data_IF_571341392982
#
_entry.id   IF_571341392982
#
_cell.length_a   1.000
_cell.length_b   1.000
_cell.length_c   1.000
_cell.angle_alpha   90.00
_cell.angle_beta   90.00
_cell.angle_gamma   90.00
#
_symmetry.space_group_name_H-M   'P 1'
#
loop_
_entity.id
_entity.type
_entity.pdbx_description
1 polymer ?
#
# COMPACT_ATOMS: atom_id res chain seq x y z
N UNK A 1 23.72 -37.71 7.83
CA UNK A 1 22.12 -37.51 7.55
C UNK A 1 21.84 -36.14 8.27
N UNK A 2 22.01 -35.00 7.81
CA UNK A 2 21.83 -33.64 8.44
C UNK A 2 20.42 -32.72 7.95
N UNK A 3 19.44 -33.06 8.44
CA UNK A 3 18.03 -32.79 8.37
C UNK A 3 17.93 -30.97 8.77
N UNK A 4 18.03 -30.31 7.26
CA UNK A 4 18.00 -28.66 7.83
C UNK A 4 16.62 -28.73 7.18
N UNK A 5 15.89 -27.98 8.21
CA UNK A 5 14.98 -27.47 8.03
C UNK A 5 14.78 -26.09 8.99
N UNK A 6 14.03 -25.23 8.10
CA UNK A 6 14.30 -23.54 8.07
C UNK A 6 13.13 -23.10 7.80
N UNK A 7 11.85 -22.70 9.02
CA UNK A 7 10.94 -21.72 9.02
C UNK A 7 11.19 -20.25 9.26
N UNK A 8 11.01 -19.66 8.41
CA UNK A 8 10.98 -18.06 8.56
C UNK A 8 9.31 -17.53 8.48
N UNK A 9 9.07 -16.45 9.80
CA UNK A 9 7.83 -16.01 9.72
C UNK A 9 8.21 -13.91 10.24
N UNK A 10 8.45 -13.58 8.71
CA UNK A 10 8.20 -12.11 8.44
C UNK A 10 7.14 -11.36 8.81
N UNK A 11 6.72 -10.77 10.02
CA UNK A 11 5.79 -9.92 9.93
C UNK A 11 5.71 -8.66 10.30
N UNK A 12 5.36 -7.59 9.07
CA UNK A 12 5.44 -6.52 9.32
C UNK A 12 4.00 -5.25 9.37
N UNK A 13 4.24 -4.34 10.36
CA UNK A 13 2.62 -3.81 9.84
C UNK A 13 2.67 -2.16 9.87
N UNK A 14 2.72 -1.53 8.53
CA UNK A 14 2.80 -0.16 8.21
C UNK A 14 1.72 0.21 8.03
N UNK A 15 1.44 1.09 9.59
CA UNK A 15 0.43 2.60 9.72
C UNK A 15 0.49 3.73 9.11
N UNK A 16 -0.29 4.61 8.17
CA UNK A 16 -0.08 5.94 8.01
C UNK A 16 -1.45 6.83 8.16
N UNK A 17 -1.23 7.79 8.81
CA UNK A 17 -2.53 8.41 9.39
C UNK A 17 -2.32 10.06 8.78
N UNK A 18 -2.54 10.38 7.44
CA UNK A 18 -2.62 11.97 7.15
C UNK A 18 -3.67 12.31 7.78
N UNK A 19 -3.37 13.56 8.22
CA UNK A 19 -4.53 14.38 8.53
C UNK A 19 -4.96 15.93 7.90
N UNK A 20 -5.66 15.95 7.63
CA UNK A 20 -6.34 17.28 6.94
C UNK A 20 -7.86 17.98 7.84
N UNK A 21 -7.37 19.58 8.20
CA UNK A 21 -8.32 20.60 8.30
C UNK A 21 -8.61 21.51 7.20
N UNK A 22 -9.96 21.27 6.64
CA UNK A 22 -10.78 21.93 6.04
C UNK A 22 -11.92 22.70 6.12
N UNK A 23 -12.23 23.75 5.32
CA UNK A 23 -13.73 23.97 5.35
C UNK A 23 -14.54 23.42 4.51
N UNK A 24 -15.92 23.30 4.65
CA UNK A 24 -16.93 23.12 4.21
C UNK A 24 -16.95 23.40 3.14
N UNK A 25 -17.26 22.38 1.92
CA UNK A 25 -16.86 22.72 0.25
C UNK A 25 -15.76 22.70 -0.58
N UNK A 26 -14.45 22.86 0.20
CA UNK A 26 -12.99 23.15 0.12
C UNK A 26 -12.38 22.28 -0.34
N UNK A 27 -11.56 21.88 -0.95
CA UNK A 27 -10.93 20.79 -1.31
C UNK A 27 -9.43 21.09 -0.08
N UNK A 28 -8.84 20.30 0.11
CA UNK A 28 -7.51 20.37 0.80
C UNK A 28 -6.85 19.27 0.60
N UNK A 29 -5.49 19.51 0.56
CA UNK A 29 -4.18 18.42 0.36
C UNK A 29 -2.99 18.19 1.39
N UNK A 30 -2.90 16.82 1.85
CA UNK A 30 -1.92 17.09 2.74
C UNK A 30 -0.66 15.97 1.67
N UNK A 31 0.58 16.10 1.23
CA UNK A 31 1.25 14.87 0.57
C UNK A 31 2.87 15.35 1.71
N UNK A 32 3.01 13.58 1.40
CA UNK A 32 4.29 13.50 2.33
C UNK A 32 4.76 12.52 1.46
N UNK A 33 6.69 12.82 1.23
CA UNK A 33 7.18 12.14 0.53
C UNK A 33 8.41 12.02 -0.26
N UNK A 34 9.24 11.46 -0.76
CA UNK A 34 10.52 11.84 -1.46
C UNK A 34 10.51 12.13 -3.24
N UNK A 35 11.25 12.42 -3.83
CA UNK A 35 11.39 12.67 -4.98
C UNK A 35 12.29 12.05 -5.23
N UNK A 36 12.33 11.27 -6.67
CA UNK A 36 13.48 10.66 -6.91
C UNK A 36 14.11 11.14 -8.71
N UNK A 37 15.04 11.14 -8.91
CA UNK A 37 15.45 11.68 -10.09
C UNK A 37 15.46 9.94 -10.89
N UNK A 38 15.25 10.60 -12.18
CA UNK A 38 15.57 10.06 -13.69
C UNK A 38 15.80 10.65 -14.51
N UNK A 39 16.74 9.42 -15.45
CA UNK A 39 17.70 10.56 -16.34
C UNK A 39 17.05 9.51 -17.35
N UNK A 40 15.91 10.74 -18.38
CA UNK A 40 15.38 11.39 -19.64
C UNK A 40 16.03 11.37 -20.95
N UNK A 41 16.41 10.94 -21.90
CA UNK A 41 16.68 10.98 -23.26
C UNK A 41 15.56 12.00 -23.84
N UNK A 42 16.44 13.41 -24.26
CA UNK A 42 15.98 14.82 -24.92
C UNK A 42 16.26 14.12 -26.29
N UNK A 43 14.71 14.92 -27.02
CA UNK A 43 14.75 14.84 -28.44
C UNK A 43 16.05 15.58 -29.38
N UNK A 44 17.11 15.67 -28.73
CA UNK A 44 18.69 16.38 -28.75
C UNK A 44 19.56 15.90 -28.58
N UNK A 45 19.18 14.55 -28.12
CA UNK A 45 20.14 13.23 -27.62
C UNK A 45 20.86 14.04 -26.47
N UNK A 46 20.70 15.21 -25.58
CA UNK A 46 21.21 15.35 -24.20
C UNK A 46 20.37 14.27 -23.05
N UNK A 47 20.94 14.83 -21.98
CA UNK A 47 19.91 13.54 -20.72
C UNK A 47 19.59 15.17 -20.12
N UNK A 48 18.06 14.77 -19.99
CA UNK A 48 17.35 15.75 -18.74
C UNK A 48 17.14 14.54 -17.33
N UNK A 49 16.98 15.29 -16.41
CA UNK A 49 16.62 14.74 -15.40
C UNK A 49 15.09 15.28 -14.92
N UNK A 50 14.19 14.01 -14.76
CA UNK A 50 12.92 14.10 -14.58
C UNK A 50 12.88 13.54 -12.52
N UNK A 51 11.78 14.40 -11.81
CA UNK A 51 11.88 13.77 -10.63
C UNK A 51 10.11 13.33 -10.36
N UNK A 52 10.21 11.80 -10.01
CA UNK A 52 8.77 11.08 -10.28
C UNK A 52 8.59 10.96 -7.70
N UNK A 53 7.81 11.20 -7.46
CA UNK A 53 6.95 11.45 -6.54
C UNK A 53 6.80 9.87 -5.76
N UNK A 54 7.43 9.49 -4.85
CA UNK A 54 7.19 8.16 -3.72
C UNK A 54 6.41 8.57 -2.56
N UNK A 55 5.13 8.96 -2.13
CA UNK A 55 4.60 10.34 -1.40
C UNK A 55 2.81 9.76 -0.78
N UNK A 56 2.65 9.91 0.36
CA UNK A 56 1.45 9.55 0.86
C UNK A 56 0.96 10.71 0.56
N UNK A 57 -0.29 10.75 -0.69
CA UNK A 57 -1.45 11.81 -0.97
C UNK A 57 -2.77 11.50 -0.05
N UNK A 58 -3.21 12.45 0.47
CA UNK A 58 -4.46 12.34 1.06
C UNK A 58 -5.24 13.26 0.52
N UNK A 59 -6.25 13.87 -0.83
CA UNK A 59 -7.12 14.68 -0.71
C UNK A 59 -8.47 14.39 -0.80
N UNK A 60 -9.19 15.71 0.04
CA UNK A 60 -10.11 15.44 0.33
C UNK A 60 -11.20 16.59 -0.36
N UNK A 61 -12.05 16.90 -0.19
CA UNK A 61 -13.64 17.75 -0.24
C UNK A 61 -14.98 17.22 0.48
N UNK A 62 -14.88 17.76 1.77
CA UNK A 62 -15.91 17.74 2.58
C UNK A 62 -17.50 18.31 1.84
N UNK A 63 -18.55 17.66 2.33
CA UNK A 63 -19.73 18.29 2.10
C UNK A 63 -20.83 18.04 3.57
N UNK A 64 -20.92 18.46 4.23
CA UNK A 64 -21.82 18.64 5.24
C UNK A 64 -23.17 18.46 5.23
N UNK A 65 -24.00 17.85 5.47
CA UNK A 65 -25.88 18.00 4.92
C UNK A 65 -26.09 18.05 6.30
N UNK A 66 -27.62 18.70 5.89
CA UNK A 66 -27.98 19.02 7.05
C UNK A 66 -28.41 17.86 8.53
N UNK A 67 -28.05 17.10 8.12
CA UNK A 67 -28.79 16.01 9.24
C UNK A 67 -27.46 15.77 9.83
N UNK A 68 -26.50 16.32 9.63
CA UNK A 68 -24.85 16.61 10.26
C UNK A 68 -24.13 14.93 9.55
N UNK A 69 -24.53 14.27 8.49
CA UNK A 69 -23.43 13.78 7.69
C UNK A 69 -22.67 14.15 7.13
N UNK A 70 -21.73 13.74 6.33
CA UNK A 70 -20.54 14.64 5.79
C UNK A 70 -20.29 13.59 4.38
N UNK A 71 -20.43 14.17 3.32
CA UNK A 71 -20.28 13.16 2.08
C UNK A 71 -18.78 13.87 1.78
N UNK A 72 -17.83 13.05 1.59
CA UNK A 72 -16.47 13.01 1.26
C UNK A 72 -16.40 12.41 0.14
N UNK A 73 -15.47 13.24 -0.79
CA UNK A 73 -14.63 13.14 -2.47
C UNK A 73 -13.78 12.72 -1.70
N UNK A 74 -13.09 11.42 -1.87
CA UNK A 74 -11.45 11.40 -1.27
C UNK A 74 -10.75 10.54 -2.32
N UNK A 75 -9.53 11.23 -2.46
CA UNK A 75 -8.22 10.68 -3.29
C UNK A 75 -7.50 10.32 -2.57
N UNK A 76 -6.40 8.82 -2.55
CA UNK A 76 -5.82 8.40 -1.10
C UNK A 76 -4.93 7.98 -2.29
N UNK A 77 -3.56 8.12 -2.14
CA UNK A 77 -2.28 7.64 -3.17
C UNK A 77 -1.42 7.39 -1.77
N UNK A 78 -0.87 6.03 -1.76
CA UNK A 78 0.40 5.63 -1.04
C UNK A 78 1.00 5.09 -2.03
N UNK A 79 2.54 6.21 -2.52
CA UNK A 79 3.30 5.60 -3.47
C UNK A 79 4.48 5.35 -3.07
N UNK A 80 5.20 4.47 -2.74
CA UNK A 80 7.18 3.48 -2.27
C UNK A 80 8.01 3.49 -3.51
N UNK A 81 9.22 3.54 -3.04
CA UNK A 81 10.23 2.91 -3.77
C UNK A 81 10.24 1.64 -3.92
N UNK A 82 10.11 1.32 -5.38
CA UNK A 82 10.13 -0.02 -5.55
C UNK A 82 10.91 -0.92 -5.89
N UNK A 83 11.29 -1.81 -6.47
CA UNK A 83 12.83 -2.83 -7.06
C UNK A 83 13.31 -1.63 -8.24
N UNK A 84 14.70 -1.83 -7.49
CA UNK A 84 15.77 -1.24 -8.82
C UNK A 84 15.22 -1.97 -9.97
N UNK A 85 15.97 -0.97 -11.11
CA UNK A 85 15.46 -1.81 -12.57
C UNK A 85 16.48 -0.99 -12.70
N UNK A 86 17.12 -1.28 -14.18
CA UNK A 86 18.21 -0.70 -14.79
C UNK A 86 17.82 0.26 -15.41
N UNK A 87 16.46 1.16 -15.21
CA UNK A 87 16.33 2.25 -15.59
C UNK A 87 15.62 3.56 -14.45
N UNK A 88 16.24 2.96 -13.09
CA UNK A 88 16.47 3.48 -12.05
C UNK A 88 15.23 2.96 -11.05
N UNK A 89 14.20 3.51 -10.13
CA UNK A 89 13.66 2.59 -9.21
C UNK A 89 12.49 2.41 -9.50
N UNK A 90 11.36 1.43 -9.70
CA UNK A 90 10.49 1.38 -9.83
C UNK A 90 9.55 1.80 -8.49
N UNK A 91 8.24 2.25 -8.66
CA UNK A 91 7.20 2.74 -7.85
C UNK A 91 6.59 2.29 -7.52
N UNK A 92 6.22 1.57 -6.44
CA UNK A 92 5.04 0.41 -5.80
C UNK A 92 3.70 1.98 -5.67
N UNK A 93 2.43 1.69 -6.74
CA UNK A 93 1.18 2.19 -6.28
C UNK A 93 0.44 1.75 -5.57
N UNK A 94 0.04 3.13 -4.69
CA UNK A 94 -1.49 2.21 -3.68
C UNK A 94 -2.54 3.39 -4.14
N UNK A 95 -3.52 3.44 -4.36
CA UNK A 95 -4.55 4.38 -4.77
C UNK A 95 -5.82 3.84 -4.90
N UNK A 96 -6.73 4.87 -4.23
CA UNK A 96 -8.16 4.98 -4.34
C UNK A 96 -9.26 6.37 -4.32
N UNK A 97 -10.12 5.78 -4.98
CA UNK A 97 -10.77 7.49 -5.36
C UNK A 97 -12.20 7.17 -5.08
N UNK A 98 -12.92 7.48 -4.50
CA UNK A 98 -14.06 7.33 -3.73
C UNK A 98 -15.03 8.26 -3.22
N UNK A 99 -16.59 8.40 -3.34
CA UNK A 99 -17.31 9.29 -2.43
C UNK A 99 -17.64 8.38 -1.86
N UNK A 100 -17.85 9.20 -0.52
CA UNK A 100 -18.54 8.43 0.66
C UNK A 100 -19.87 9.52 1.36
N UNK A 101 -20.46 8.57 2.05
CA UNK A 101 -21.62 9.05 3.04
C UNK A 101 -21.45 8.49 4.49
N UNK A 102 -21.11 9.20 5.58
CA UNK A 102 -20.25 9.12 7.17
C UNK A 102 -20.95 9.98 7.79
N UNK A 103 -20.93 9.60 8.75
CA UNK A 103 -21.60 10.32 10.59
C UNK A 103 -20.05 11.09 10.90
N UNK A 104 -20.55 12.15 11.11
CA UNK A 104 -19.20 12.86 12.20
C UNK A 104 -19.01 12.17 13.10
N UNK A 105 -17.54 12.10 13.12
CA UNK A 105 -16.70 11.37 13.98
C UNK A 105 -16.68 9.34 14.08
N UNK A 106 -17.71 9.18 12.83
CA UNK A 106 -17.87 7.76 11.99
C UNK A 106 -16.66 7.75 11.44
N UNK A 107 -16.04 5.75 11.58
CA UNK A 107 -15.28 5.59 10.48
C UNK A 107 -15.50 4.61 9.63
N UNK A 108 -15.26 5.06 8.33
CA UNK A 108 -15.91 4.25 6.81
C UNK A 108 -14.60 3.51 6.26
N UNK A 109 -14.84 1.98 6.16
CA UNK A 109 -13.22 1.44 5.17
C UNK A 109 -13.83 2.10 3.87
N UNK A 110 -12.88 2.79 3.15
CA UNK A 110 -13.09 3.45 1.70
C UNK A 110 -12.81 1.98 0.52
N UNK A 111 -12.03 1.02 1.38
CA UNK A 111 -11.33 0.24 0.44
C UNK A 111 -10.63 -1.23 1.08
N UNK A 112 -10.07 -1.78 0.29
CA UNK A 112 -8.48 -2.62 0.59
C UNK A 112 -8.63 -3.62 -0.39
N UNK A 113 -7.26 -4.41 -0.54
CA UNK A 113 -6.26 -4.95 -1.41
C UNK A 113 -6.08 -6.38 -0.80
N UNK A 114 -6.75 -7.69 -0.60
CA UNK A 114 -5.90 -8.64 -0.11
C UNK A 114 -5.42 -9.69 -1.34
N UNK A 115 -4.10 -9.86 -0.55
CA UNK A 115 -3.18 -10.56 -1.86
C UNK A 115 -2.47 -11.71 -1.15
N UNK A 116 -2.61 -12.99 -1.73
CA UNK A 116 -2.30 -14.18 -0.90
C UNK A 116 -1.22 -14.88 -2.40
N UNK A 117 -0.20 -15.26 -2.64
CA UNK A 117 0.48 -15.50 -2.96
C UNK A 117 1.43 -17.18 -2.52
N UNK A 118 0.83 -18.30 -2.90
CA UNK A 118 1.36 -19.53 -2.68
C UNK A 118 2.32 -20.20 -3.62
N UNK A 119 3.55 -20.58 -3.21
CA UNK A 119 4.37 -21.41 -3.87
C UNK A 119 4.89 -22.55 -3.35
N UNK A 120 5.02 -23.51 -4.16
CA UNK A 120 5.57 -25.14 -3.53
C UNK A 120 6.38 -24.84 -4.61
N UNK A 121 7.86 -25.43 -4.28
CA UNK A 121 9.12 -25.58 -4.90
C UNK A 121 9.24 -26.77 -4.30
N UNK A 122 9.18 -28.04 -5.43
CA UNK A 122 10.05 -29.53 -4.86
C UNK A 122 11.36 -29.77 -5.57
N UNK A 123 12.07 -29.91 -5.36
CA UNK A 123 13.17 -30.75 -5.72
C UNK A 123 13.76 -31.78 -4.83
N UNK A 124 13.55 -32.36 -6.03
CA UNK A 124 13.91 -34.43 -5.83
C UNK A 124 14.64 -34.95 -6.75
N UNK A 125 15.46 -36.05 -6.40
CA UNK A 125 16.51 -36.79 -7.46
C UNK A 125 15.28 -37.87 -8.15
N UNK A 126 16.03 -37.72 -9.47
CA UNK A 126 14.84 -38.54 -10.32
C UNK A 126 15.51 -39.94 -10.07
N UNK A 127 13.74 -40.67 -10.46
CA UNK A 127 13.43 -41.84 -9.48
C UNK A 127 13.66 -41.86 -8.57
N UNK A 128 14.46 -41.65 -7.66
CA UNK A 128 14.29 -41.86 -6.13
C UNK A 128 13.23 -40.91 -5.17
N UNK A 129 13.19 -40.15 -5.88
CA UNK A 129 12.09 -39.22 -5.06
C UNK A 129 10.47 -39.47 -5.34
N UNK A 130 10.30 -40.54 -6.27
CA UNK A 130 9.47 -41.10 -6.21
C UNK A 130 8.91 -42.37 -5.72
N UNK A 131 9.94 -43.10 -4.98
CA UNK A 131 9.81 -44.76 -4.30
C UNK A 131 8.77 -44.33 -3.15
N UNK A 132 7.86 -45.40 -2.84
CA UNK A 132 7.05 -45.06 -1.62
C UNK A 132 7.60 -45.10 -0.38
N UNK A 133 7.24 -44.18 0.85
CA UNK A 133 8.21 -44.46 1.88
C UNK A 133 9.16 -43.68 2.20
N UNK A 134 10.26 -43.99 0.95
CA UNK A 134 11.58 -43.51 0.89
C UNK A 134 11.70 -42.63 0.53
N UNK A 135 10.60 -41.88 -0.68
CA UNK A 135 11.34 -40.32 -1.24
C UNK A 135 11.27 -39.26 -0.84
N UNK A 136 10.34 -39.49 0.30
CA UNK A 136 11.01 -37.92 1.23
C UNK A 136 12.09 -37.51 2.01
N UNK A 137 13.36 -38.52 2.19
CA UNK A 137 14.53 -38.38 2.36
C UNK A 137 15.19 -38.10 1.15
N UNK A 138 14.60 -38.01 -0.29
CA UNK A 138 14.98 -37.88 -1.75
C UNK A 138 14.48 -36.84 -2.57
N UNK A 139 14.03 -35.83 -1.94
CA UNK A 139 13.18 -34.64 -2.38
C UNK A 139 12.95 -33.33 -0.59
N UNK A 140 13.27 -32.19 -1.78
CA UNK A 140 13.47 -31.47 -0.36
C UNK A 140 12.19 -30.34 -1.28
N UNK A 141 11.47 -30.18 -0.07
CA UNK A 141 9.73 -29.26 -0.43
C UNK A 141 9.99 -28.09 0.25
N UNK A 142 9.81 -26.37 -0.34
CA UNK A 142 9.95 -25.35 0.45
C UNK A 142 8.71 -24.96 -0.12
N UNK A 143 7.99 -24.64 0.58
CA UNK A 143 6.59 -23.87 0.92
C UNK A 143 6.36 -22.44 1.16
N UNK A 144 6.48 -21.10 0.10
CA UNK A 144 6.20 -19.85 0.79
C UNK A 144 4.90 -19.44 0.65
N UNK A 145 4.13 -18.85 1.51
CA UNK A 145 2.90 -18.61 1.68
C UNK A 145 3.18 -16.94 2.12
N UNK A 146 3.19 -16.07 0.81
CA UNK A 146 2.93 -14.16 1.30
C UNK A 146 1.86 -13.78 1.49
N UNK A 147 1.24 -13.02 2.45
CA UNK A 147 -0.01 -12.40 2.31
C UNK A 147 0.24 -11.20 3.06
N UNK A 148 -0.25 -10.51 1.73
CA UNK A 148 -0.24 -8.52 1.81
C UNK A 148 -2.09 -8.11 1.50
N UNK A 149 -1.77 -7.45 2.67
CA UNK A 149 -3.37 -6.40 3.20
C UNK A 149 -3.58 -5.51 3.15
N UNK A 150 -4.00 -4.93 2.47
CA UNK A 150 -3.93 -2.72 2.39
C UNK A 150 -5.88 -3.03 2.94
N UNK A 151 -5.71 -2.28 4.32
CA UNK A 151 -7.33 -1.52 4.47
C UNK A 151 -6.94 -0.07 4.26
N UNK A 152 -7.86 0.85 3.74
CA UNK A 152 -8.09 2.19 3.94
C UNK A 152 -9.30 2.74 4.72
N UNK A 153 -8.88 3.21 6.04
CA UNK A 153 -9.96 3.71 6.86
C UNK A 153 -10.18 5.59 6.46
N UNK A 154 -11.46 6.43 6.62
CA UNK A 154 -11.80 7.53 6.81
C UNK A 154 -12.55 7.87 8.71
N UNK A 155 -12.11 8.58 8.81
CA UNK A 155 -12.82 9.68 10.15
C UNK A 155 -13.13 11.18 9.70
N UNK A 156 -13.95 11.54 9.49
CA UNK A 156 -14.03 13.07 9.42
C UNK A 156 -14.49 13.02 10.88
N UNK A 157 -14.47 14.60 11.24
CA UNK A 157 -14.86 15.32 12.57
C UNK A 157 -15.05 17.31 12.45
N UNK A 158 -16.27 16.89 12.36
CA UNK A 158 -16.90 18.82 12.72
C UNK A 158 -16.24 19.47 13.03
N UNK A 159 -15.49 20.49 13.01
CA UNK A 159 -14.98 21.23 14.02
C UNK A 159 -16.08 22.26 14.74
N UNK A 160 -16.67 21.97 15.43
CA UNK A 160 -17.40 23.58 16.23
C UNK A 160 -16.58 23.93 16.86
N UNK A 161 -16.57 25.48 16.65
CA UNK A 161 -15.81 26.85 17.34
C UNK A 161 -15.58 26.74 18.92
N UNK A 162 -16.31 25.60 19.70
CA UNK A 162 -16.78 25.84 21.13
C UNK A 162 -14.78 24.78 21.44
N UNK A 163 -14.46 24.50 20.99
CA UNK A 163 -13.20 23.85 20.97
C UNK A 163 -12.05 24.19 20.94
N UNK A 164 -11.78 25.33 20.60
CA UNK A 164 -10.60 26.27 20.46
C UNK A 164 -9.90 26.91 21.84
N UNK A 165 -11.02 27.05 22.95
CA UNK A 165 -10.77 27.19 24.33
C UNK A 165 -10.62 26.34 24.85
N UNK A 166 -9.24 25.63 25.23
CA UNK A 166 -8.88 24.55 26.52
C UNK A 166 -7.40 24.30 26.37
#
# INVERSE_FOLDING_TARGET
>A
LELSALEADNKGKIISSPRVVTADQKKAVIEQGTELPYQQATSSGATSVAFRKASLKLEVTPQITPDGNIILDVDVSKDSVGQVTTAGYAIDTKHVQTQVLVDNGGTVVLGGIFQQTQRENVTQIPFFGDIPVLGNLFKNRERTNDKTELLIFITPKILSGRLAKQ
#
